data_IF_876483424903
#
_entry.id   IF_876483424903
#
_cell.length_a   1.000
_cell.length_b   1.000
_cell.length_c   1.000
_cell.angle_alpha   90.00
_cell.angle_beta   90.00
_cell.angle_gamma   90.00
#
_symmetry.space_group_name_H-M   'P 1'
#
loop_
_entity.id
_entity.type
_entity.pdbx_description
1 polymer ?
#
# COMPACT_ATOMS: atom_id res chain seq x y z
N UNK A 1 39.09 -2.27 -3.07
CA UNK A 1 38.70 -1.00 -4.03
C UNK A 1 37.33 -2.58 -4.75
N UNK A 2 36.22 -2.40 -4.20
CA UNK A 2 35.63 -3.55 -4.94
C UNK A 2 35.18 -2.79 -6.26
N UNK A 3 35.21 -3.75 -7.57
CA UNK A 3 35.01 -3.13 -8.76
C UNK A 3 33.21 -3.10 -8.72
N UNK A 4 32.57 -1.28 -9.08
CA UNK A 4 30.97 -1.72 -9.29
C UNK A 4 30.57 -2.75 -9.80
N UNK A 5 28.70 -2.30 -9.38
CA UNK A 5 28.16 -3.68 -10.59
C UNK A 5 28.35 -3.13 -12.40
N UNK A 6 28.65 -4.48 -12.76
CA UNK A 6 28.70 -4.37 -14.44
C UNK A 6 27.89 -3.32 -14.71
N UNK A 7 28.28 -2.37 -15.27
CA UNK A 7 27.43 -1.23 -16.08
C UNK A 7 26.33 -1.23 -17.02
N UNK A 8 26.41 -2.72 -17.55
CA UNK A 8 25.44 -3.29 -18.59
C UNK A 8 24.55 -4.27 -18.27
N UNK A 9 24.73 -4.71 -16.29
CA UNK A 9 23.41 -4.86 -16.17
C UNK A 9 22.06 -4.59 -16.65
N UNK A 10 21.12 -5.59 -16.88
CA UNK A 10 19.34 -5.49 -17.65
C UNK A 10 18.86 -5.74 -15.93
N UNK A 11 18.93 -4.30 -15.30
CA UNK A 11 17.89 -4.77 -14.00
C UNK A 11 16.29 -4.44 -14.36
N UNK A 12 15.25 -5.49 -14.14
CA UNK A 12 13.91 -5.20 -14.76
C UNK A 12 13.15 -5.11 -13.05
N UNK A 13 12.33 -3.81 -13.07
CA UNK A 13 11.41 -4.48 -11.97
C UNK A 13 9.83 -4.16 -12.73
N UNK A 14 9.07 -5.09 -12.23
CA UNK A 14 8.10 -5.38 -12.43
C UNK A 14 6.95 -4.52 -11.46
N UNK A 15 6.16 -3.32 -11.96
CA UNK A 15 4.89 -2.87 -11.30
C UNK A 15 5.85 -1.37 -10.93
N UNK A 16 5.29 -0.17 -11.16
CA UNK A 16 5.08 1.15 -10.94
C UNK A 16 4.57 1.76 -9.55
N UNK A 17 4.44 0.47 -8.79
CA UNK A 17 3.70 1.33 -7.52
C UNK A 17 4.78 2.20 -6.19
N UNK A 18 4.62 2.68 -5.50
CA UNK A 18 5.59 3.48 -4.93
C UNK A 18 6.76 2.60 -4.46
N UNK A 19 7.26 1.79 -3.87
CA UNK A 19 8.35 0.67 -3.85
C UNK A 19 9.09 0.63 -5.19
N UNK A 20 8.76 0.20 -6.53
CA UNK A 20 8.81 -0.20 -7.49
C UNK A 20 9.43 1.06 -8.08
N UNK A 21 8.53 2.40 -8.78
CA UNK A 21 9.17 3.99 -8.72
C UNK A 21 10.57 4.21 -7.57
N UNK A 22 10.50 3.66 -5.75
CA UNK A 22 11.48 4.11 -5.04
C UNK A 22 12.93 3.93 -5.42
N UNK A 23 12.97 2.52 -5.95
CA UNK A 23 13.82 1.36 -6.41
C UNK A 23 14.26 2.03 -7.52
N UNK A 24 13.92 2.33 -8.54
CA UNK A 24 14.16 3.04 -9.67
C UNK A 24 14.21 4.10 -9.52
N UNK A 25 13.75 5.18 -8.82
CA UNK A 25 14.85 6.58 -8.83
C UNK A 25 16.19 6.30 -8.22
N UNK A 26 16.42 5.68 -6.80
CA UNK A 26 17.22 5.87 -5.93
C UNK A 26 18.51 4.94 -7.45
N UNK A 27 18.15 3.65 -7.61
CA UNK A 27 19.32 3.46 -9.26
C UNK A 27 19.64 3.98 -10.24
N UNK A 28 18.94 5.02 -10.79
CA UNK A 28 18.96 6.04 -11.29
C UNK A 28 20.02 7.18 -10.81
N UNK A 29 19.54 7.76 -10.07
CA UNK A 29 20.67 8.58 -9.36
C UNK A 29 21.86 8.14 -8.95
N UNK A 30 22.48 6.87 -8.62
CA UNK A 30 23.72 6.34 -8.67
C UNK A 30 23.74 5.77 -10.31
N UNK A 31 23.56 5.92 -11.55
CA UNK A 31 23.92 5.99 -12.56
C UNK A 31 23.51 4.39 -13.50
N UNK A 32 22.70 3.37 -12.37
CA UNK A 32 22.38 2.72 -12.97
C UNK A 32 21.47 2.13 -13.49
N UNK A 33 21.45 1.58 -15.03
CA UNK A 33 19.88 1.73 -15.66
C UNK A 33 19.43 0.77 -15.45
N UNK A 34 18.24 1.07 -15.27
CA UNK A 34 16.68 -0.03 -14.73
C UNK A 34 15.46 0.21 -15.93
N UNK A 35 15.13 -0.70 -16.04
CA UNK A 35 13.63 -0.52 -16.94
C UNK A 35 12.37 -1.00 -16.08
N UNK A 36 11.33 -0.56 -15.94
CA UNK A 36 10.04 -0.45 -15.14
C UNK A 36 8.72 -1.02 -16.05
N UNK A 37 8.16 -1.98 -15.39
CA UNK A 37 6.91 -2.73 -16.29
C UNK A 37 5.92 -2.64 -15.41
N UNK A 38 4.82 -2.08 -16.07
CA UNK A 38 3.31 -2.30 -15.44
C UNK A 38 2.44 -2.29 -16.24
N UNK A 39 1.42 -3.02 -15.45
CA UNK A 39 0.26 -3.45 -16.45
C UNK A 39 -0.70 -2.47 -16.86
N UNK A 40 -0.81 -1.15 -15.55
CA UNK A 40 -1.49 -0.14 -16.28
C UNK A 40 -1.51 0.60 -17.56
N UNK A 41 -2.16 1.11 -18.04
CA UNK A 41 -2.40 1.20 -19.71
C UNK A 41 -1.34 2.73 -19.95
N UNK A 42 -1.57 3.59 -18.93
CA UNK A 42 -0.98 4.74 -18.38
C UNK A 42 -0.99 5.36 -16.88
N UNK A 43 -0.18 6.39 -16.81
CA UNK A 43 -0.33 6.90 -15.28
C UNK A 43 -1.63 7.17 -14.97
N UNK A 44 -2.98 7.37 -15.61
CA UNK A 44 -4.47 8.26 -15.36
C UNK A 44 -5.03 6.60 -15.34
N UNK A 45 -4.89 5.50 -15.74
CA UNK A 45 -5.32 4.70 -16.04
C UNK A 45 -6.37 3.73 -14.98
N UNK A 46 -6.03 4.20 -13.68
CA UNK A 46 -7.20 3.92 -12.48
C UNK A 46 -7.10 4.89 -11.51
N UNK A 47 -8.31 4.99 -10.39
CA UNK A 47 -7.83 6.24 -9.59
C UNK A 47 -6.85 4.80 -8.17
N UNK A 48 -5.57 5.58 -8.07
CA UNK A 48 -5.05 5.50 -7.22
C UNK A 48 -4.86 4.82 -5.68
N UNK A 49 -6.17 5.06 -5.31
CA UNK A 49 -6.82 5.28 -3.85
C UNK A 49 -6.54 6.12 -2.97
N UNK A 50 -6.77 6.05 -1.79
CA UNK A 50 -6.67 7.06 -0.51
C UNK A 50 -5.24 7.62 -0.41
N UNK A 51 -5.31 8.10 0.67
CA UNK A 51 -4.53 8.97 1.89
C UNK A 51 -3.33 7.81 2.22
N UNK A 52 -2.13 8.00 2.24
CA UNK A 52 -0.88 7.22 3.15
C UNK A 52 -0.33 8.28 4.09
N UNK A 53 0.04 7.46 4.90
CA UNK A 53 1.19 8.00 6.14
C UNK A 53 1.90 7.68 5.91
N UNK A 54 3.68 8.41 5.76
CA UNK A 54 5.35 8.51 5.62
C UNK A 54 5.60 8.67 6.36
N UNK A 55 6.31 7.17 7.24
CA UNK A 55 6.48 7.49 8.31
C UNK A 55 8.13 7.37 8.76
N UNK A 56 8.93 8.13 9.85
CA UNK A 56 10.31 8.63 9.34
C UNK A 56 11.40 8.05 9.44
N UNK A 57 11.08 6.59 10.01
CA UNK A 57 12.11 5.39 9.83
C UNK A 57 11.92 4.83 8.53
N UNK A 58 11.15 5.03 7.89
CA UNK A 58 10.35 4.18 6.49
C UNK A 58 10.82 4.99 5.58
N UNK A 59 9.34 5.44 5.19
CA UNK A 59 8.67 5.33 4.05
C UNK A 59 9.40 7.02 3.75
N UNK A 60 9.66 7.96 4.88
CA UNK A 60 10.16 9.24 4.59
C UNK A 60 11.98 9.10 4.78
N UNK A 61 12.39 7.78 5.37
CA UNK A 61 14.16 8.11 4.65
C UNK A 61 14.11 7.02 3.48
N UNK A 62 13.08 6.41 2.83
CA UNK A 62 13.46 6.23 1.49
C UNK A 62 13.35 7.14 0.50
N UNK A 63 12.34 7.96 0.95
CA UNK A 63 12.87 9.62 0.05
C UNK A 63 13.76 10.43 -0.02
N UNK A 64 14.31 10.35 0.93
CA UNK A 64 15.64 11.12 1.58
C UNK A 64 16.71 10.59 0.75
N UNK A 65 16.69 9.01 0.72
CA UNK A 65 17.63 8.38 -0.25
C UNK A 65 17.29 8.68 -1.90
N UNK A 66 16.05 8.72 -2.07
CA UNK A 66 15.59 8.95 -3.48
C UNK A 66 15.57 10.37 -3.72
N UNK A 67 16.10 11.56 -2.51
CA UNK A 67 16.11 12.74 -3.08
C UNK A 67 15.19 13.57 -3.34
N UNK A 68 13.51 13.50 -2.58
CA UNK A 68 12.55 13.64 -3.03
C UNK A 68 11.74 14.20 -1.56
N UNK A 69 12.54 13.99 -0.61
CA UNK A 69 11.66 14.26 1.38
C UNK A 69 11.33 15.75 1.38
N UNK A 70 12.20 16.43 0.53
CA UNK A 70 11.62 18.17 0.31
C UNK A 70 10.49 18.19 -0.64
N UNK A 71 10.20 17.53 -1.45
CA UNK A 71 9.08 17.70 -1.77
C UNK A 71 8.26 17.25 -1.96
N UNK A 72 8.50 15.66 -1.04
CA UNK A 72 7.36 15.27 -0.37
C UNK A 72 7.07 16.12 0.87
N UNK A 73 7.36 16.86 1.48
CA UNK A 73 6.94 17.76 2.65
C UNK A 73 6.03 18.89 1.98
N UNK A 74 6.55 19.46 0.69
CA UNK A 74 5.90 20.28 -0.12
C UNK A 74 4.20 19.71 -0.50
N UNK A 75 3.90 18.41 -0.33
CA UNK A 75 2.56 17.79 -0.92
C UNK A 75 1.56 17.31 0.33
N UNK A 76 2.77 16.60 1.35
CA UNK A 76 2.00 15.99 2.44
C UNK A 76 1.17 16.99 3.45
N UNK A 77 0.39 16.70 4.11
CA UNK A 77 -0.12 17.43 4.72
C UNK A 77 -0.13 16.98 6.11
N UNK A 78 0.61 17.70 6.81
CA UNK A 78 0.69 17.42 8.04
C UNK A 78 -0.21 17.77 9.52
N UNK A 79 -1.73 18.09 9.36
CA UNK A 79 -2.57 18.39 10.15
C UNK A 79 -3.12 16.94 9.87
N UNK A 80 -3.47 15.99 8.59
CA UNK A 80 -3.82 14.84 8.62
C UNK A 80 -3.42 13.94 9.33
N UNK A 81 -3.05 14.60 10.32
CA UNK A 81 -2.39 13.07 11.93
C UNK A 81 -3.52 13.49 11.84
N UNK A 82 -3.77 14.16 12.14
CA UNK A 82 -5.43 14.07 13.60
C UNK A 82 -5.85 12.97 13.45
N UNK A 83 -6.38 11.91 14.27
CA UNK A 83 -6.88 10.96 14.55
C UNK A 83 -8.11 10.71 15.53
N UNK A 84 -9.35 10.65 15.08
CA UNK A 84 -10.57 10.76 16.08
C UNK A 84 -10.96 8.93 16.44
N UNK A 85 -10.93 8.64 17.32
CA UNK A 85 -11.42 7.15 17.61
C UNK A 85 -13.17 7.27 18.64
N UNK A 86 -14.09 7.00 18.02
CA UNK A 86 -15.23 6.81 18.51
C UNK A 86 -15.94 5.55 18.38
N UNK A 87 -17.32 5.79 19.22
CA UNK A 87 -18.13 4.54 19.05
C UNK A 87 -19.20 4.76 18.57
N UNK A 88 -19.87 3.67 18.32
CA UNK A 88 -20.88 3.99 17.24
C UNK A 88 -22.04 4.71 17.22
N UNK A 89 -22.07 5.54 18.52
CA UNK A 89 -23.17 6.44 18.70
C UNK A 89 -22.49 7.66 18.46
N UNK A 90 -21.09 7.65 17.97
CA UNK A 90 -20.23 8.96 17.39
C UNK A 90 -19.40 9.66 18.14
N UNK A 91 -19.87 9.40 19.77
CA UNK A 91 -19.07 10.08 20.70
C UNK A 91 -17.21 9.79 20.57
N UNK A 92 -16.64 10.54 20.80
CA UNK A 92 -15.27 10.55 20.64
C UNK A 92 -14.66 9.73 21.89
N UNK A 93 -14.10 8.62 21.65
CA UNK A 93 -13.55 8.27 22.87
C UNK A 93 -12.00 8.45 23.07
N UNK A 94 -11.26 8.65 21.88
CA UNK A 94 -10.08 9.14 22.15
C UNK A 94 -9.33 10.19 20.80
N UNK A 95 -8.83 11.32 20.75
CA UNK A 95 -8.74 12.49 20.11
C UNK A 95 -7.18 12.88 20.23
N UNK A 96 -6.06 12.56 19.11
CA UNK A 96 -5.07 12.92 18.57
C UNK A 96 -4.91 14.02 17.57
N UNK A 97 -4.51 14.70 18.48
CA UNK A 97 -4.08 16.27 17.63
C UNK A 97 -2.30 16.22 17.50
N UNK A 98 -1.90 16.45 16.12
CA UNK A 98 -0.91 16.50 15.80
C UNK A 98 -0.24 17.91 16.41
N UNK A 99 0.95 17.84 16.78
CA UNK A 99 1.77 19.72 17.37
C UNK A 99 2.15 20.12 16.25
N UNK A 100 2.55 21.66 16.73
CA UNK A 100 2.86 22.35 15.55
C UNK A 100 4.02 21.72 14.84
N UNK A 101 4.10 21.13 13.07
CA UNK A 101 4.99 21.03 12.84
C UNK A 101 5.46 19.90 13.06
N UNK A 102 4.86 18.70 14.02
CA UNK A 102 4.66 17.42 13.42
C UNK A 102 4.65 16.79 12.37
N UNK A 103 5.86 15.93 12.00
CA UNK A 103 6.03 15.26 11.14
C UNK A 103 6.71 13.81 11.03
N UNK A 104 5.69 13.45 12.33
CA UNK A 104 6.39 11.66 12.51
C UNK A 104 5.19 10.71 11.51
N UNK A 105 3.65 11.16 11.06
CA UNK A 105 3.62 10.36 10.09
C UNK A 105 2.73 10.71 8.87
N UNK A 106 3.27 12.15 8.56
CA UNK A 106 1.91 13.16 7.48
C UNK A 106 1.45 11.83 6.18
N UNK A 107 0.27 12.80 6.04
CA UNK A 107 -0.16 12.06 5.09
C UNK A 107 -0.01 12.93 3.37
N UNK A 108 -0.19 11.97 2.70
CA UNK A 108 -0.11 12.26 0.96
C UNK A 108 -0.78 11.83 0.17
N UNK A 109 -1.82 11.82 -0.41
CA UNK A 109 -2.52 11.58 -1.42
C UNK A 109 -1.48 10.30 -2.93
N UNK A 110 -2.04 9.26 -2.02
CA UNK A 110 -1.07 7.84 -3.28
C UNK A 110 -1.10 8.03 -4.54
N UNK A 111 -1.72 9.03 -5.47
CA UNK A 111 -1.74 9.61 -6.26
C UNK A 111 -0.42 10.78 -6.48
N UNK A 112 -0.58 11.65 -5.90
CA UNK A 112 0.55 12.33 -5.49
C UNK A 112 1.91 12.13 -5.38
N UNK A 113 2.07 10.95 -4.67
CA UNK A 113 3.02 10.12 -4.17
C UNK A 113 3.69 9.52 -5.67
N UNK A 114 3.05 8.60 -6.13
CA UNK A 114 3.16 8.29 -7.35
C UNK A 114 3.55 9.45 -8.73
N UNK A 115 2.93 10.91 -8.53
CA UNK A 115 3.05 10.92 -9.56
C UNK A 115 4.77 11.69 -9.40
N UNK A 116 4.99 12.49 -7.73
CA UNK A 116 6.13 12.76 -7.75
C UNK A 116 7.01 11.61 -7.87
N UNK A 117 7.24 10.74 -7.62
CA UNK A 117 8.18 9.15 -8.08
C UNK A 117 8.40 9.20 -9.29
N UNK A 118 7.11 9.38 -10.21
CA UNK A 118 7.27 9.45 -11.58
C UNK A 118 7.81 10.65 -12.20
N UNK A 119 7.83 11.43 -11.98
CA UNK A 119 8.45 12.89 -12.31
C UNK A 119 9.93 12.62 -12.38
N UNK A 120 10.38 12.25 -11.25
CA UNK A 120 11.53 12.27 -10.47
C UNK A 120 12.84 11.48 -11.44
N UNK A 121 11.77 10.40 -12.46
CA UNK A 121 12.55 9.04 -13.43
C UNK A 121 12.58 9.93 -15.06
N UNK A 122 13.76 8.82 -15.51
CA UNK A 122 14.00 9.38 -16.87
C UNK A 122 13.08 9.15 -17.62
N UNK A 123 12.74 10.07 -18.69
CA UNK A 123 11.34 9.36 -19.61
C UNK A 123 11.48 8.12 -20.25
N UNK A 124 10.54 7.23 -20.36
CA UNK A 124 10.68 5.94 -20.98
C UNK A 124 11.35 4.67 -19.93
N UNK A 125 11.74 5.28 -18.53
CA UNK A 125 12.09 4.12 -17.46
C UNK A 125 10.83 3.53 -17.40
N UNK A 126 9.53 4.05 -16.85
CA UNK A 126 8.44 3.01 -17.07
C UNK A 126 7.43 2.78 -18.60
N UNK A 127 7.54 1.10 -19.07
CA UNK A 127 7.07 0.67 -20.10
C UNK A 127 5.11 0.51 -19.37
N UNK A 128 4.43 0.92 -20.22
CA UNK A 128 2.74 1.16 -19.38
C UNK A 128 2.34 -0.01 -20.16
N UNK A 129 1.00 -0.58 -19.98
CA UNK A 129 0.65 -1.98 -20.95
C UNK A 129 1.51 -3.09 -20.71
N UNK A 130 2.18 -3.70 -20.10
CA UNK A 130 3.28 -4.73 -19.32
C UNK A 130 3.01 -5.39 -18.78
N UNK A 131 1.80 -6.29 -18.96
CA UNK A 131 1.25 -6.88 -17.87
C UNK A 131 1.65 -8.44 -17.82
N UNK A 132 2.93 -8.53 -16.83
CA UNK A 132 3.91 -9.72 -17.14
C UNK A 132 2.98 -11.21 -17.08
N UNK A 133 3.23 -11.79 -17.41
CA UNK A 133 2.76 -13.38 -17.88
C UNK A 133 3.41 -14.75 -16.58
N UNK A 134 4.57 -14.61 -17.02
CA UNK A 134 5.88 -15.31 -16.59
C UNK A 134 7.14 -14.92 -16.50
N UNK A 135 7.88 -15.38 -15.11
CA UNK A 135 9.18 -15.54 -15.55
C UNK A 135 10.11 -16.79 -15.33
N UNK A 136 10.89 -16.95 -16.56
CA UNK A 136 11.33 -18.17 -16.99
C UNK A 136 12.79 -18.12 -16.91
N UNK A 137 13.27 -18.95 -17.02
CA UNK A 137 15.19 -19.38 -17.45
C UNK A 137 15.60 -20.03 -16.20
N UNK A 138 17.18 -19.91 -16.13
CA UNK A 138 17.98 -21.27 -15.18
C UNK A 138 17.82 -20.22 -14.37
N UNK A 139 18.01 -21.10 -13.10
CA UNK A 139 17.97 -20.18 -11.70
C UNK A 139 19.22 -19.48 -11.10
N UNK A 140 20.43 -19.64 -12.13
CA UNK A 140 21.50 -19.28 -11.34
C UNK A 140 22.11 -17.93 -13.04
N UNK A 141 21.31 -17.49 -13.95
CA UNK A 141 21.51 -17.35 -15.09
C UNK A 141 20.56 -16.04 -15.45
N UNK A 142 20.26 -15.10 -16.71
CA UNK A 142 19.71 -14.45 -17.05
C UNK A 142 18.09 -15.08 -17.22
N UNK A 143 17.01 -13.71 -16.69
CA UNK A 143 15.77 -14.55 -16.81
C UNK A 143 14.93 -14.05 -18.05
N UNK A 144 14.01 -14.46 -18.70
CA UNK A 144 12.85 -14.44 -19.51
C UNK A 144 11.61 -13.78 -18.47
N UNK A 145 11.18 -12.15 -18.97
CA UNK A 145 10.25 -12.10 -18.67
C UNK A 145 9.46 -12.09 -20.19
N UNK A 146 7.96 -13.29 -19.64
CA UNK A 146 6.99 -12.66 -20.73
C UNK A 146 5.96 -12.08 -20.67
N UNK A 147 5.34 -10.85 -21.27
CA UNK A 147 4.18 -10.56 -21.28
C UNK A 147 3.10 -10.93 -22.16
N UNK A 148 1.91 -10.51 -21.56
CA UNK A 148 0.12 -10.90 -22.30
C UNK A 148 1.01 -10.52 -23.80
N UNK A 149 0.89 -9.47 -23.92
CA UNK A 149 0.97 -8.91 -25.80
C UNK A 149 1.93 -10.13 -26.69
N UNK A 150 2.81 -10.79 -25.98
CA UNK A 150 3.61 -11.99 -26.66
C UNK A 150 5.03 -11.61 -26.46
N UNK A 151 5.57 -10.59 -25.96
CA UNK A 151 6.95 -10.06 -26.13
C UNK A 151 7.60 -10.48 -25.11
N UNK A 152 8.83 -10.68 -25.36
CA UNK A 152 9.42 -10.79 -24.25
C UNK A 152 11.04 -10.11 -23.84
N UNK A 153 11.29 -10.28 -22.53
CA UNK A 153 12.62 -9.40 -22.70
C UNK A 153 13.55 -9.70 -21.85
N UNK A 154 15.18 -10.02 -21.35
CA UNK A 154 15.76 -10.95 -21.03
C UNK A 154 16.33 -9.95 -19.75
N UNK A 155 16.39 -10.22 -18.43
CA UNK A 155 17.06 -9.83 -17.61
C UNK A 155 17.57 -10.61 -16.57
N UNK A 156 19.27 -9.70 -16.07
CA UNK A 156 19.90 -10.15 -15.00
C UNK A 156 19.68 -10.08 -14.00
N UNK A 157 18.29 -9.30 -13.76
CA UNK A 157 17.91 -8.89 -11.87
C UNK A 157 16.43 -8.69 -12.07
N UNK A 158 15.51 -9.64 -11.70
CA UNK A 158 14.50 -8.89 -11.64
C UNK A 158 13.57 -8.64 -10.67
N UNK A 159 13.05 -7.66 -10.07
CA UNK A 159 12.64 -7.40 -9.22
C UNK A 159 11.05 -7.22 -8.78
N UNK A 160 10.37 -7.95 -8.64
CA UNK A 160 8.95 -8.00 -8.31
C UNK A 160 8.70 -6.89 -6.90
N UNK A 161 8.12 -5.94 -7.73
CA UNK A 161 6.75 -4.93 -7.11
C UNK A 161 5.62 -4.69 -7.70
N UNK A 162 5.37 -5.81 -7.96
CA UNK A 162 3.89 -6.65 -8.89
C UNK A 162 2.81 -6.45 -7.38
N UNK A 163 3.06 -5.90 -6.38
CA UNK A 163 1.80 -5.76 -5.35
C UNK A 163 1.54 -7.19 -5.27
N UNK A 164 0.15 -7.37 -4.33
CA UNK A 164 -0.50 -8.48 -3.32
C UNK A 164 -0.77 -9.72 -4.55
N UNK A 165 -1.21 -9.60 -5.78
CA UNK A 165 -1.16 -10.54 -6.48
C UNK A 165 0.10 -11.02 -7.59
N UNK A 166 1.01 -10.66 -6.95
CA UNK A 166 2.47 -10.82 -7.63
C UNK A 166 2.42 -12.52 -8.47
N UNK A 167 3.32 -12.16 -9.82
CA UNK A 167 3.37 -12.73 -11.10
C UNK A 167 5.04 -13.07 -10.54
N UNK A 168 5.65 -12.13 -10.22
CA UNK A 168 7.51 -12.79 -9.90
C UNK A 168 7.35 -13.53 -8.64
N UNK A 169 6.71 -13.55 -7.72
CA UNK A 169 6.24 -14.07 -6.77
C UNK A 169 6.62 -15.62 -6.56
N UNK A 170 5.99 -16.31 -7.70
CA UNK A 170 5.92 -17.64 -8.50
C UNK A 170 7.09 -17.97 -8.84
N UNK A 171 8.30 -17.02 -9.13
CA UNK A 171 9.07 -17.44 -9.42
C UNK A 171 10.58 -18.25 -7.93
N UNK A 172 9.81 -17.60 -6.93
CA UNK A 172 10.86 -17.89 -6.17
C UNK A 172 10.23 -18.40 -4.66
N UNK A 173 9.03 -18.36 -4.80
CA UNK A 173 7.89 -19.42 -3.50
C UNK A 173 5.98 -19.45 -4.67
N UNK A 174 5.93 -20.82 -3.76
CA UNK A 174 4.77 -21.07 -4.23
C UNK A 174 3.40 -20.81 -3.38
N UNK A 175 4.18 -19.58 -2.64
CA UNK A 175 2.79 -19.07 -1.57
C UNK A 175 1.80 -18.19 -2.90
N UNK A 176 0.77 -18.23 -2.00
CA UNK A 176 -0.24 -17.36 -2.51
C UNK A 176 -1.02 -17.09 -1.16
N UNK A 177 -1.81 -15.92 -1.92
CA UNK A 177 -2.43 -14.91 -0.80
C UNK A 177 -3.63 -15.51 -0.40
N UNK A 178 -4.08 -15.42 1.07
CA UNK A 178 -5.55 -15.75 1.67
C UNK A 178 -6.29 -15.11 1.94
N UNK A 179 -7.56 -15.29 2.14
CA UNK A 179 -8.37 -14.19 2.45
C UNK A 179 -8.25 -13.99 3.79
N UNK A 180 -8.50 -12.90 4.59
CA UNK A 180 -8.39 -12.90 5.47
C UNK A 180 -9.99 -13.10 6.55
N UNK A 181 -11.03 -13.27 5.69
CA UNK A 181 -11.84 -13.25 6.62
C UNK A 181 -12.83 -11.61 6.32
N UNK A 182 -12.14 -10.60 6.25
CA UNK A 182 -12.58 -9.21 6.40
C UNK A 182 -12.46 -8.38 5.01
N UNK A 183 -13.43 -7.65 4.48
CA UNK A 183 -14.19 -7.07 3.37
C UNK A 183 -13.93 -5.27 4.01
N UNK A 184 -13.33 -5.03 2.84
CA UNK A 184 -13.48 -3.39 3.05
C UNK A 184 -14.57 -3.04 1.94
N UNK A 185 -15.53 -2.44 1.80
CA UNK A 185 -16.54 -1.45 0.59
C UNK A 185 -15.57 0.12 1.10
N UNK A 186 -14.96 0.37 0.04
CA UNK A 186 -14.99 1.73 -0.39
C UNK A 186 -15.46 2.62 -0.68
N UNK A 187 -16.40 3.77 0.18
CA UNK A 187 -16.93 4.66 -0.69
C UNK A 187 -16.11 6.22 -0.66
N UNK A 188 -16.33 6.93 -1.33
CA UNK A 188 -15.73 8.52 -1.89
C UNK A 188 -16.92 9.78 -1.41
N UNK A 189 -16.66 10.78 -0.86
CA UNK A 189 -17.01 11.80 -0.97
C UNK A 189 -16.26 12.84 -1.70
N UNK A 190 -16.99 14.08 -1.78
CA UNK A 190 -16.21 14.78 -2.37
C UNK A 190 -16.71 16.52 -2.06
N UNK A 191 -16.46 17.14 -2.00
CA UNK A 191 -16.99 18.56 -1.64
C UNK A 191 -16.76 18.48 0.07
N UNK A 192 -16.69 18.49 1.09
CA UNK A 192 -16.39 17.51 2.26
C UNK A 192 -17.20 18.92 3.08
N UNK A 193 -16.58 20.13 3.03
CA UNK A 193 -16.96 21.51 3.07
C UNK A 193 -17.93 22.03 2.91
N UNK A 194 -18.84 21.70 1.99
CA UNK A 194 -19.76 22.41 1.36
C UNK A 194 -20.91 21.66 0.98
N UNK A 195 -20.74 19.78 0.54
CA UNK A 195 -21.64 19.06 0.36
C UNK A 195 -22.00 18.32 1.93
N UNK A 196 -20.93 17.87 2.20
CA UNK A 196 -21.01 17.10 3.56
C UNK A 196 -20.37 18.06 5.02
N UNK A 197 -21.15 19.21 5.51
CA UNK A 197 -20.30 19.59 6.36
C UNK A 197 -20.33 18.98 8.07
N UNK A 198 -21.17 18.33 8.20
CA UNK A 198 -21.45 17.73 9.22
C UNK A 198 -20.33 16.71 9.45
N UNK A 199 -20.55 15.85 8.24
CA UNK A 199 -19.24 14.51 8.73
C UNK A 199 -18.09 15.50 8.52
N UNK A 200 -17.58 15.93 7.38
CA UNK A 200 -16.49 17.22 7.88
C UNK A 200 -16.02 17.73 9.44
N UNK A 201 -16.79 18.23 10.22
CA UNK A 201 -16.92 18.29 11.80
C UNK A 201 -16.41 16.78 12.38
N UNK A 202 -17.35 15.93 11.76
CA UNK A 202 -17.34 14.80 12.55
C UNK A 202 -16.16 14.00 12.43
N UNK A 203 -15.56 13.84 11.31
CA UNK A 203 -13.70 13.45 10.98
C UNK A 203 -13.03 14.18 11.26
N UNK A 204 -12.86 15.63 11.38
CA UNK A 204 -11.76 16.44 11.24
C UNK A 204 -10.85 16.67 10.19
N UNK A 205 -9.57 16.68 10.55
CA UNK A 205 -8.71 17.04 9.40
C UNK A 205 -8.11 16.28 9.15
N UNK A 206 -8.21 15.03 9.32
CA UNK A 206 -7.54 13.42 9.60
C UNK A 206 -8.06 12.31 9.29
N UNK A 207 -8.26 11.58 10.14
CA UNK A 207 -8.63 10.48 10.11
C UNK A 207 -9.65 9.99 11.24
N UNK A 208 -10.81 9.01 11.08
CA UNK A 208 -11.57 9.34 11.89
C UNK A 208 -12.11 7.44 11.87
N UNK A 209 -12.05 6.57 13.01
CA UNK A 209 -11.85 5.79 13.33
C UNK A 209 -13.37 4.94 14.20
N UNK A 210 -14.80 4.13 13.90
CA UNK A 210 -15.35 3.78 14.75
C UNK A 210 -15.99 2.30 14.72
N UNK A 211 -15.84 1.23 15.78
CA UNK A 211 -15.96 -0.09 15.28
C UNK A 211 -16.64 -0.50 16.57
N UNK A 212 -17.42 -1.40 16.44
CA UNK A 212 -18.18 -1.98 17.44
C UNK A 212 -17.32 -3.61 17.72
N UNK A 213 -16.42 -4.31 16.96
CA UNK A 213 -15.76 -5.49 17.24
C UNK A 213 -16.68 -6.60 16.30
N UNK A 214 -17.44 -6.36 15.54
CA UNK A 214 -17.69 -7.18 14.34
C UNK A 214 -17.46 -6.47 13.02
N UNK A 215 -17.52 -5.11 13.04
CA UNK A 215 -17.87 -3.95 11.61
C UNK A 215 -16.95 -2.33 12.46
N UNK A 216 -16.78 -1.88 11.36
CA UNK A 216 -16.10 -0.72 11.37
C UNK A 216 -15.94 0.42 10.44
N UNK A 217 -16.25 1.31 10.77
CA UNK A 217 -15.80 2.75 9.30
C UNK A 217 -14.59 3.16 9.87
N UNK A 218 -13.59 3.38 8.68
CA UNK A 218 -12.01 4.12 8.34
C UNK A 218 -12.51 5.29 7.53
N UNK A 219 -13.28 6.53 8.25
CA UNK A 219 -13.03 7.83 7.66
C UNK A 219 -11.45 8.43 7.14
N UNK A 220 -11.26 8.91 6.01
CA UNK A 220 -9.47 9.16 5.77
C UNK A 220 -10.10 10.34 4.84
N UNK A 221 -9.01 11.62 5.35
CA UNK A 221 -9.44 13.03 4.62
C UNK A 221 -8.53 12.79 3.58
N UNK A 222 -8.90 13.28 2.41
CA UNK A 222 -7.76 13.49 1.31
C UNK A 222 -7.80 14.90 0.65
N UNK A 223 -6.90 14.70 0.06
CA UNK A 223 -6.20 16.72 -0.76
C UNK A 223 -7.71 17.10 -1.39
N UNK A 224 -7.62 18.53 -1.60
CA UNK A 224 -8.97 18.69 -2.60
C UNK A 224 -10.16 19.10 -1.85
N UNK A 225 -10.90 18.66 -0.63
CA UNK A 225 -11.59 18.61 -0.33
C UNK A 225 -12.24 17.79 -0.06
N UNK A 226 -11.61 16.10 -0.15
CA UNK A 226 -11.82 14.35 -0.83
C UNK A 226 -11.94 13.99 0.69
N UNK A 227 -12.79 12.73 0.69
CA UNK A 227 -12.80 11.81 1.73
C UNK A 227 -12.87 10.58 1.04
N UNK A 228 -12.11 9.68 1.57
CA UNK A 228 -13.11 8.53 1.85
C UNK A 228 -13.08 7.25 3.01
N UNK A 229 -14.18 6.75 2.77
CA UNK A 229 -14.25 5.93 4.37
C UNK A 229 -14.20 4.80 2.91
N UNK A 230 -13.73 3.77 4.26
CA UNK A 230 -13.86 2.23 4.02
C UNK A 230 -14.69 1.62 5.32
N UNK A 231 -15.73 0.78 5.09
CA UNK A 231 -16.74 0.25 5.40
C UNK A 231 -16.25 -0.96 6.12
N UNK A 232 -15.90 -1.45 6.99
CA UNK A 232 -14.99 -2.63 7.41
C UNK A 232 -16.26 -3.68 7.73
N UNK A 233 -15.93 -5.09 6.98
CA UNK A 233 -16.98 -6.31 8.07
C UNK A 233 -16.20 -7.25 7.70
N UNK A 234 -16.99 -8.13 8.27
CA UNK A 234 -16.37 -9.62 9.02
C UNK A 234 -17.35 -10.42 7.87
N UNK A 235 -17.37 -11.05 6.72
CA UNK A 235 -17.57 -11.70 5.43
C UNK A 235 -17.23 -12.53 5.22
N UNK A 236 -17.56 -13.98 4.18
CA UNK A 236 -16.99 -14.30 3.43
C UNK A 236 -16.76 -13.77 1.99
N UNK A 237 -15.81 -13.92 1.23
CA UNK A 237 -15.15 -13.49 -0.01
C UNK A 237 -16.39 -12.85 -0.67
N UNK A 238 -17.07 -13.61 -0.63
CA UNK A 238 -18.29 -13.50 -1.76
C UNK A 238 -19.70 -13.01 -1.26
N UNK A 239 -19.51 -12.44 -0.29
CA UNK A 239 -20.95 -12.01 0.17
C UNK A 239 -21.31 -11.07 -0.57
N UNK A 240 -21.45 -10.37 -1.28
CA UNK A 240 -22.41 -9.51 -2.20
C UNK A 240 -23.05 -10.26 -3.00
N UNK A 241 -22.23 -11.53 -3.51
CA UNK A 241 -23.52 -12.38 -4.46
C UNK A 241 -24.21 -13.34 -3.99
N UNK A 242 -23.37 -13.80 -2.55
CA UNK A 242 -24.35 -14.72 -1.68
C UNK A 242 -25.26 -14.02 -1.39
N UNK A 243 -25.77 -12.65 -0.84
CA UNK A 243 -26.91 -11.83 -0.73
C UNK A 243 -27.74 -11.60 -1.76
N UNK A 244 -27.41 -11.93 -3.08
CA UNK A 244 -28.09 -12.23 -3.91
C UNK A 244 -27.93 -10.23 -4.92
N UNK A 245 -27.09 -9.51 -3.92
CA UNK A 245 -26.28 -8.61 -4.84
C UNK A 245 -25.36 -8.39 -6.30
N UNK A 246 -25.28 -7.28 -6.55
CA UNK A 246 -24.08 -6.89 -7.73
C UNK A 246 -23.25 -6.24 -7.20
N UNK A 247 -22.08 -6.44 -7.07
CA UNK A 247 -21.24 -5.07 -7.03
C UNK A 247 -21.68 -3.63 -7.51
N UNK A 248 -22.46 -4.00 -8.78
CA UNK A 248 -22.79 -2.00 -9.63
C UNK A 248 -24.21 -1.70 -8.59
N UNK A 249 -24.48 -2.70 -7.72
CA UNK A 249 -26.06 -1.99 -7.30
C UNK A 249 -25.57 -1.37 -6.05
N UNK A 250 -25.56 -0.34 -6.26
CA UNK A 250 -25.04 1.11 -5.23
C UNK A 250 -26.60 0.96 -3.94
N UNK A 251 -27.61 0.62 -4.43
CA UNK A 251 -28.45 1.02 -3.40
C UNK A 251 -29.14 -0.59 -3.16
N UNK A 252 -28.46 -1.29 -3.66
CA UNK A 252 -28.87 -2.48 -2.60
C UNK A 252 -28.04 -3.14 -2.11
N UNK A 253 -26.75 -2.80 -1.97
CA UNK A 253 -25.54 -2.34 -1.06
C UNK A 253 -25.90 -2.03 0.13
N UNK A 254 -26.34 -0.10 -0.17
CA UNK A 254 -26.44 0.52 0.75
C UNK A 254 -27.37 0.32 1.82
N UNK A 255 -28.29 -0.36 0.97
CA UNK A 255 -29.94 -0.66 1.90
C UNK A 255 -29.42 -1.96 2.99
N UNK A 256 -28.83 -2.94 2.25
CA UNK A 256 -27.97 -4.60 3.20
C UNK A 256 -26.91 -3.63 4.32
N UNK A 257 -26.02 -2.35 3.96
CA UNK A 257 -25.10 -1.84 4.58
C UNK A 257 -26.07 -1.10 6.12
N UNK A 258 -27.29 -0.68 5.51
CA UNK A 258 -28.07 -0.11 6.82
C UNK A 258 -28.71 -1.09 7.45
N UNK A 259 -29.04 -2.25 7.09
CA UNK A 259 -29.40 -3.17 7.90
C UNK A 259 -28.28 -3.97 8.45
N UNK A 260 -27.10 -3.69 8.38
CA UNK A 260 -26.13 -4.70 9.30
C UNK A 260 -26.02 -3.63 10.48
N UNK A 261 -25.79 -2.42 10.24
CA UNK A 261 -24.94 -1.22 11.09
C UNK A 261 -26.38 -0.65 11.53
N UNK A 262 -27.83 -0.96 11.53
CA UNK A 262 -28.75 -0.31 11.86
C UNK A 262 -29.04 -0.16 13.85
N UNK A 263 -27.75 -0.27 14.17
CA UNK A 263 -27.64 -0.47 15.86
C UNK A 263 -26.76 1.07 15.89
N UNK A 264 -26.37 1.07 14.76
CA UNK A 264 -25.21 2.64 15.24
C UNK A 264 -25.87 4.24 14.61
N UNK A 265 -25.53 4.92 15.21
CA UNK A 265 -26.51 6.38 15.28
C UNK A 265 -26.49 6.79 13.97
N UNK A 266 -27.71 7.87 13.25
CA UNK A 266 -27.69 8.34 12.01
C UNK A 266 -26.32 9.31 11.48
N UNK A 267 -25.87 9.33 12.41
CA UNK A 267 -24.59 10.45 12.54
C UNK A 267 -23.32 9.87 11.69
N UNK A 268 -22.97 8.59 12.38
CA UNK A 268 -21.96 7.67 12.03
C UNK A 268 -22.74 7.01 10.74
N UNK A 269 -23.82 6.79 10.48
CA UNK A 269 -24.52 5.78 9.18
C UNK A 269 -23.98 6.67 8.13
N UNK A 270 -24.04 8.43 8.15
CA UNK A 270 -24.01 9.12 6.98
C UNK A 270 -22.84 8.79 6.48
N UNK A 271 -21.76 7.99 6.95
CA UNK A 271 -20.30 7.87 6.40
C UNK A 271 -20.83 6.64 5.43
N UNK A 272 -21.91 5.87 5.45
CA UNK A 272 -22.34 5.21 4.57
C UNK A 272 -23.61 5.45 3.55
N UNK A 273 -24.21 6.61 4.06
CA UNK A 273 -25.31 6.72 3.31
C UNK A 273 -25.11 8.06 2.42
N UNK A 274 -24.40 8.65 2.54
CA UNK A 274 -24.44 9.94 2.07
C UNK A 274 -22.85 10.29 0.69
N UNK A 275 -22.54 8.48 0.43
CA UNK A 275 -21.38 8.74 -0.43
C UNK A 275 -21.87 9.51 -1.58
N UNK A 276 -20.85 10.37 -2.22
CA UNK A 276 -21.19 10.52 -4.18
C UNK A 276 -20.88 9.62 -5.26
N UNK A 277 -20.51 8.05 -5.00
CA UNK A 277 -20.84 7.09 -6.32
C UNK A 277 -21.00 5.89 -5.64
N UNK A 278 -20.27 4.68 -6.47
CA UNK A 278 -20.65 3.83 -6.15
C UNK A 278 -19.83 2.89 -5.01
N UNK A 279 -20.31 2.01 -4.03
CA UNK A 279 -19.09 1.21 -3.20
C UNK A 279 -18.32 0.11 -4.27
N UNK A 280 -17.15 0.70 -3.74
CA UNK A 280 -15.88 -0.40 -4.49
C UNK A 280 -15.43 -2.08 -3.54
N UNK A 281 -15.60 -2.76 -3.76
CA UNK A 281 -15.33 -4.11 -3.27
C UNK A 281 -13.88 -4.30 -3.18
N UNK A 282 -13.49 -4.35 -1.53
CA UNK A 282 -12.08 -4.94 -1.32
C UNK A 282 -11.78 -5.82 -0.36
N UNK A 283 -11.58 -6.77 -0.67
CA UNK A 283 -11.52 -8.13 0.19
C UNK A 283 -10.11 -8.38 0.21
N UNK A 284 -9.72 -8.20 1.86
CA UNK A 284 -8.21 -8.25 2.62
C UNK A 284 -8.02 -9.72 1.98
N UNK A 285 -6.42 -9.61 1.60
CA UNK A 285 -5.50 -11.22 1.61
C UNK A 285 -4.04 -10.73 2.44
N UNK A 286 -3.83 -11.52 2.84
CA UNK A 286 -2.53 -11.69 3.56
C UNK A 286 -1.80 -12.66 2.56
N UNK A 287 -0.32 -13.11 2.79
CA UNK A 287 0.34 -14.20 3.02
C UNK A 287 0.48 -14.80 4.12
N UNK A 288 1.00 -16.32 3.71
CA UNK A 288 0.97 -17.06 5.50
C UNK A 288 2.11 -16.62 6.13
N UNK A 289 2.15 -16.32 7.18
CA UNK A 289 3.38 -16.02 8.09
C UNK A 289 4.23 -16.87 8.81
N UNK A 290 5.41 -16.98 9.04
CA UNK A 290 6.25 -16.20 8.09
C UNK A 290 6.44 -16.32 6.58
N UNK A 291 6.51 -15.23 5.30
CA UNK A 291 6.54 -15.78 4.01
C UNK A 291 7.90 -15.73 3.47
N UNK A 292 8.40 -16.59 3.32
CA UNK A 292 10.07 -16.70 3.29
C UNK A 292 10.16 -17.45 1.50
N UNK A 293 11.53 -16.98 1.26
CA UNK A 293 12.01 -18.39 -0.09
C UNK A 293 13.40 -18.61 -0.17
N UNK A 294 13.84 -19.31 -1.00
CA UNK A 294 15.56 -19.79 -0.91
C UNK A 294 15.89 -18.96 -2.13
N UNK A 295 17.04 -18.19 -1.35
CA UNK A 295 17.86 -17.25 -2.20
C UNK A 295 17.87 -17.32 -3.83
N UNK A 296 17.64 -16.67 -4.52
CA UNK A 296 18.59 -16.91 -6.26
C UNK A 296 18.80 -15.31 -6.60
N UNK A 297 20.11 -15.43 -6.70
CA UNK A 297 20.70 -14.33 -7.62
C UNK A 297 19.90 -13.66 -8.33
N UNK A 298 18.99 -13.88 -9.51
CA UNK A 298 18.63 -13.51 -10.21
C UNK A 298 16.93 -13.15 -10.30
N UNK A 299 16.32 -13.27 -9.08
CA UNK A 299 14.87 -12.62 -8.68
C UNK A 299 14.76 -12.26 -7.25
N UNK A 300 14.36 -11.26 -6.86
CA UNK A 300 13.84 -10.63 -5.87
C UNK A 300 12.67 -10.38 -5.30
N UNK A 301 12.05 -9.98 -4.30
CA UNK A 301 10.80 -9.33 -4.16
C UNK A 301 10.93 -8.18 -3.10
N UNK A 302 9.91 -7.12 -3.43
CA UNK A 302 9.85 -6.08 -2.12
C UNK A 302 8.42 -5.64 -1.83
N UNK A 303 7.79 -5.22 -1.00
CA UNK A 303 6.56 -4.64 -0.68
C UNK A 303 5.52 -6.12 -0.40
N UNK A 304 4.58 -5.72 -0.94
CA UNK A 304 3.05 -6.57 -1.08
C UNK A 304 3.33 -7.97 -1.73
N UNK A 305 4.60 -7.73 -2.72
CA UNK A 305 5.20 -8.98 -3.60
C UNK A 305 5.57 -10.15 -2.88
N UNK A 306 6.42 -9.52 -1.89
CA UNK A 306 7.40 -10.04 -0.62
C UNK A 306 6.69 -10.46 0.82
N UNK A 307 5.89 -9.77 1.29
CA UNK A 307 5.28 -9.59 2.63
C UNK A 307 3.90 -8.98 2.53
N UNK A 308 2.93 -9.47 1.43
CA UNK A 308 1.71 -8.91 2.03
C UNK A 308 0.68 -9.07 3.39
N UNK A 309 0.10 -8.34 3.73
CA UNK A 309 -0.28 -8.12 5.23
C UNK A 309 -1.33 -7.08 5.04
N UNK A 310 -2.42 -7.49 5.97
CA UNK A 310 -3.38 -6.26 6.61
C UNK A 310 -2.78 -5.08 6.50
N UNK A 311 -3.96 -4.41 5.70
CA UNK A 311 -3.59 -2.81 5.59
C UNK A 311 -3.55 -2.00 7.11
N UNK A 312 -2.35 -2.06 7.65
CA UNK A 312 -2.72 -2.00 9.38
C UNK A 312 -1.48 -0.29 9.30
N UNK A 313 -1.66 0.48 8.08
CA UNK A 313 -0.44 1.50 7.94
C UNK A 313 0.85 1.39 7.89
N UNK A 314 1.38 -0.01 7.46
CA UNK A 314 2.70 -0.17 7.51
C UNK A 314 3.14 -0.54 6.38
N UNK A 315 2.22 -1.24 5.35
CA UNK A 315 2.88 -1.83 3.84
C UNK A 315 3.51 -1.11 2.81
N UNK A 316 3.09 0.60 2.79
CA UNK A 316 3.57 1.45 1.73
C UNK A 316 5.09 1.64 2.64
N UNK A 317 5.22 1.65 3.33
CA UNK A 317 6.39 2.48 4.45
C UNK A 317 7.54 0.87 4.06
N UNK A 318 7.14 -0.32 4.40
CA UNK A 318 8.05 -1.36 4.17
C UNK A 318 8.23 -1.16 2.58
N UNK A 319 7.34 -1.28 1.68
CA UNK A 319 7.49 -1.49 0.26
C UNK A 319 8.51 -0.05 -0.23
N UNK A 320 8.29 0.78 0.65
CA UNK A 320 9.20 1.67 -0.22
C UNK A 320 10.46 2.04 0.84
N UNK A 321 10.85 1.42 2.12
CA UNK A 321 12.12 0.76 2.78
C UNK A 321 13.03 -0.43 1.98
N UNK A 322 12.21 -1.07 1.48
CA UNK A 322 12.76 -2.64 1.12
C UNK A 322 12.99 -2.05 -0.48
N UNK A 323 12.43 -1.20 -0.77
CA UNK A 323 13.29 -0.52 -2.22
C UNK A 323 14.42 0.17 -2.39
N UNK A 324 14.66 1.29 -0.66
CA UNK A 324 15.89 1.60 -0.73
C UNK A 324 16.69 0.95 -0.07
N UNK A 325 16.48 -0.15 0.82
CA UNK A 325 17.75 -1.33 0.95
C UNK A 325 17.82 -1.95 -0.35
N UNK A 326 17.13 -2.27 -0.90
CA UNK A 326 17.50 -3.11 -1.90
C UNK A 326 18.20 -1.94 -3.21
N UNK A 327 18.61 -1.10 -3.73
CA UNK A 327 18.94 0.06 -4.66
C UNK A 327 20.16 -0.10 -3.82
N UNK A 328 20.30 0.17 -2.97
CA UNK A 328 21.42 0.93 -2.13
C UNK A 328 22.58 -0.18 -1.44
N UNK A 329 22.08 -1.35 -1.55
CA UNK A 329 22.56 -2.89 -1.71
C UNK A 329 22.99 -2.96 -3.38
N UNK A 330 22.43 -2.83 -4.31
CA UNK A 330 22.77 -2.96 -5.48
C UNK A 330 24.18 -1.59 -5.88
N UNK A 331 23.50 -0.55 -5.06
CA UNK A 331 24.79 0.49 -5.48
C UNK A 331 26.15 0.31 -4.84
N UNK A 332 26.16 -0.50 -3.64
CA UNK A 332 27.47 -0.69 -2.86
C UNK A 332 28.02 -2.25 -3.16
N UNK A 333 27.26 -2.74 -4.00
CA UNK A 333 27.98 -4.45 -4.23
C UNK A 333 28.91 -4.33 -5.15
N UNK A 334 29.82 -5.50 -5.49
CA UNK A 334 30.26 -5.84 -6.64
C UNK A 334 29.62 -6.63 -7.89
N UNK A 335 28.51 -7.83 -6.71
CA UNK A 335 27.56 -8.38 -7.72
C UNK A 335 26.35 -8.19 -7.66
N UNK A 336 24.99 -8.63 -8.50
CA UNK A 336 23.54 -8.72 -8.10
C UNK A 336 23.82 -9.71 -6.78
N UNK A 337 23.92 -10.84 -7.47
CA UNK A 337 23.53 -11.70 -6.33
C UNK A 337 24.42 -11.36 -4.34
N UNK A 338 25.50 -10.53 -4.20
CA UNK A 338 25.34 -10.06 -2.93
C UNK A 338 24.81 -9.29 -2.86
N UNK A 339 24.42 -8.11 -3.87
CA UNK A 339 23.45 -7.42 -3.19
C UNK A 339 21.94 -8.11 -2.68
N UNK A 340 21.29 -8.51 -3.43
CA UNK A 340 20.23 -9.38 -3.05
C UNK A 340 20.22 -10.45 -2.36
N UNK A 341 21.47 -10.86 -1.93
CA UNK A 341 21.58 -11.57 -0.42
C UNK A 341 21.56 -10.70 0.82
N UNK A 342 22.27 -9.55 0.40
CA UNK A 342 22.70 -8.55 1.52
C UNK A 342 20.93 -8.35 1.90
N UNK A 343 20.37 -7.30 1.10
CA UNK A 343 19.35 -7.00 1.06
C UNK A 343 17.93 -7.98 1.51
N UNK A 344 17.71 -9.68 1.40
CA UNK A 344 17.00 -10.06 1.65
C UNK A 344 17.55 -11.02 3.07
N UNK A 345 18.76 -10.70 3.78
CA UNK A 345 19.56 -10.99 5.08
C UNK A 345 18.48 -10.50 5.86
N UNK A 346 18.41 -8.83 5.38
CA UNK A 346 18.00 -8.09 6.21
C UNK A 346 16.06 -8.09 6.40
N UNK A 347 15.52 -8.13 5.18
CA UNK A 347 14.25 -7.65 4.50
C UNK A 347 13.37 -9.11 5.21
N UNK A 348 13.66 -9.89 4.69
CA UNK A 348 13.12 -11.11 5.34
C UNK A 348 12.79 -11.85 6.74
N UNK A 349 13.33 -11.58 8.03
CA UNK A 349 13.02 -11.08 9.49
C UNK A 349 12.61 -10.42 9.75
N UNK A 350 13.00 -9.25 9.24
CA UNK A 350 11.83 -7.92 9.49
C UNK A 350 10.79 -8.27 9.04
N UNK A 351 10.13 -8.43 8.16
CA UNK A 351 9.15 -8.49 7.36
C UNK A 351 8.47 -9.43 8.38
N UNK A 352 9.13 -10.59 8.10
CA UNK A 352 8.62 -11.87 9.26
C UNK A 352 7.75 -11.60 10.39
N UNK A 353 8.96 -10.43 11.14
CA UNK A 353 8.44 -10.57 12.65
C UNK A 353 7.04 -9.23 12.51
N UNK A 354 7.23 -8.22 11.66
CA UNK A 354 6.04 -7.39 11.27
C UNK A 354 4.95 -8.46 11.14
N UNK A 355 4.83 -8.83 10.20
CA UNK A 355 3.69 -10.04 9.87
C UNK A 355 3.08 -10.52 10.94
N UNK A 356 4.00 -11.57 12.39
CA UNK A 356 3.80 -12.08 13.14
C UNK A 356 3.24 -11.37 13.76
N UNK A 357 3.35 -10.17 14.21
CA UNK A 357 3.07 -8.71 14.80
C UNK A 357 1.57 -8.69 14.78
N UNK A 358 1.56 -8.43 13.37
CA UNK A 358 0.17 -7.96 12.68
C UNK A 358 -0.47 -9.21 12.68
N UNK A 359 -0.54 -10.56 12.59
CA UNK A 359 -1.23 -11.70 12.33
C UNK A 359 -2.80 -12.00 13.23
N UNK A 360 -4.00 -11.90 12.72
CA UNK A 360 -5.20 -10.94 12.81
C UNK A 360 -5.26 -10.28 12.63
N UNK A 361 -4.41 -9.03 12.35
CA UNK A 361 -4.81 -7.74 12.60
C UNK A 361 -5.72 -7.29 11.43
N UNK A 362 -6.33 -7.95 10.64
CA UNK A 362 -7.62 -7.67 10.20
C UNK A 362 -8.76 -7.44 10.79
N UNK A 363 -8.50 -8.48 11.45
CA UNK A 363 -9.88 -8.33 13.09
C UNK A 363 -9.18 -7.35 14.15
N UNK A 364 -8.12 -6.70 14.02
CA UNK A 364 -8.13 -5.59 15.44
C UNK A 364 -8.58 -4.18 14.74
N UNK A 365 -8.75 -4.48 13.40
CA UNK A 365 -9.40 -3.39 12.46
C UNK A 365 -10.71 -3.04 13.20
N UNK A 366 -11.61 -4.13 13.47
CA UNK A 366 -12.67 -4.38 13.69
C UNK A 366 -13.35 -4.27 15.21
N UNK A 367 -11.92 -4.20 15.91
CA UNK A 367 -11.64 -3.85 17.34
C UNK A 367 -12.42 -2.76 18.30
N UNK A 368 -13.19 -2.55 18.77
CA UNK A 368 -14.09 -1.40 19.78
C UNK A 368 -12.38 -0.50 19.70
N UNK A 369 -12.49 0.60 19.96
CA UNK A 369 -10.87 1.88 19.71
C UNK A 369 -11.12 1.40 21.37
N UNK A 370 -9.56 1.08 21.87
CA UNK A 370 -9.29 1.08 23.22
C UNK A 370 -9.21 3.01 23.92
N UNK A 371 -9.84 3.67 24.68
CA UNK A 371 -9.72 5.04 24.87
C UNK A 371 -7.90 5.27 25.35
N UNK A 372 -6.99 4.43 25.64
CA UNK A 372 -5.76 4.31 26.45
C UNK A 372 -4.77 4.07 25.50
N UNK A 373 -5.18 4.06 23.83
CA UNK A 373 -4.43 3.59 22.71
C UNK A 373 -4.74 4.56 21.76
N UNK A 374 -3.70 5.53 22.05
CA UNK A 374 -3.83 6.94 21.19
C UNK A 374 -2.74 7.09 19.96
N UNK A 375 -2.39 5.52 19.63
CA UNK A 375 -0.92 5.61 18.89
C UNK A 375 -1.81 5.91 17.44
N UNK A 376 -1.45 6.21 15.72
CA UNK A 376 -2.12 6.07 14.73
C UNK A 376 -1.65 4.28 14.69
N UNK A 377 -2.81 3.54 13.38
CA UNK A 377 -2.23 2.60 13.09
C UNK A 377 -0.70 2.14 13.09
N UNK A 378 -0.55 0.71 13.24
CA UNK A 378 1.23 0.93 13.21
C UNK A 378 1.28 0.18 14.43
N UNK A 379 2.61 -0.73 14.19
CA UNK A 379 2.60 -1.06 15.49
C UNK A 379 3.45 -0.08 16.32
N UNK A 380 3.41 0.43 17.46
CA UNK A 380 4.25 0.88 18.02
C UNK A 380 5.52 0.56 18.12
N UNK A 381 6.25 1.37 17.61
CA UNK A 381 7.80 1.64 17.60
C UNK A 381 8.10 1.14 18.87
N UNK A 382 9.37 -0.05 19.48
CA UNK A 382 10.10 0.09 20.43
C UNK A 382 10.65 1.10 20.87
#
# INVERSE_FOLDING_TARGET
MDSPMPANARISIIGAGPGGLTCARILQQHGIPVAVYDRDSEVSSRNQGGSLDLHKEDGQLALREAGLLEEFFALARLESQEMRRMDPAGRVLAHHLPGEGETVSPEIDRGQLRDLLLGSLAAGTVQWGRTLESVSGPADGPRTLTFADGTAVEADLVIGADGASSRVRTAVSPATPRYTGVSFLEAWFDDMETAHPELSELVGKGSAHVADGERGLFAQRNSGSHMRVYIMQRVPVDWITTNGLRPEDTEGIRAHLLSEYAAWSPQTLRMITDNDGPYVDRPLFALPVPHTWEHSPSVTLLGDAAHLMPPLGVGVNLAMLDASELALALVHSSTIEDAVRSYEKSMLPRSADIAQMLEGGAEHLLSVPDPDEIAPFGPSQP
#
